data_IF_582693411657
#
_entry.id   IF_582693411657
#
_cell.length_a   1.000
_cell.length_b   1.000
_cell.length_c   1.000
_cell.angle_alpha   90.00
_cell.angle_beta   90.00
_cell.angle_gamma   90.00
#
_symmetry.space_group_name_H-M   'P 1'
#
loop_
_entity.id
_entity.type
_entity.pdbx_description
1 polymer ?
#
# COMPACT_ATOMS: atom_id res chain seq x y z
N UNK A 1 -14.61 -29.65 -37.59
CA UNK A 1 -13.21 -29.86 -37.66
C UNK A 1 -12.62 -28.52 -36.77
N UNK A 2 -11.56 -28.86 -35.93
CA UNK A 2 -11.27 -28.23 -34.60
C UNK A 2 -10.58 -26.86 -35.33
N UNK A 3 -11.01 -25.74 -34.27
CA UNK A 3 -10.25 -24.52 -34.38
C UNK A 3 -8.84 -24.44 -33.56
N UNK A 4 -7.71 -24.59 -34.14
CA UNK A 4 -5.95 -25.19 -32.92
C UNK A 4 -6.21 -23.41 -32.54
N UNK A 5 -6.71 -24.14 -30.88
CA UNK A 5 -6.07 -22.73 -29.84
C UNK A 5 -4.77 -22.55 -29.42
N UNK A 6 -3.89 -22.41 -30.34
CA UNK A 6 -2.39 -22.36 -30.31
C UNK A 6 -1.88 -21.84 -28.77
N UNK A 7 -2.59 -22.68 -27.66
CA UNK A 7 -1.85 -22.02 -26.26
C UNK A 7 -0.40 -22.18 -25.93
N UNK A 8 -0.11 -20.93 -26.02
CA UNK A 8 1.51 -20.50 -26.29
C UNK A 8 1.68 -21.05 -24.80
N UNK A 9 1.96 -22.56 -24.25
CA UNK A 9 2.72 -22.62 -23.60
C UNK A 9 4.08 -21.83 -23.63
N UNK A 10 4.27 -20.62 -22.85
CA UNK A 10 5.33 -20.32 -22.42
C UNK A 10 5.79 -21.26 -21.30
N UNK A 11 6.63 -22.33 -20.95
CA UNK A 11 7.51 -22.89 -19.83
C UNK A 11 8.74 -21.66 -19.79
N UNK A 12 7.65 -20.61 -19.25
CA UNK A 12 9.08 -19.84 -18.73
C UNK A 12 9.71 -20.36 -17.34
N UNK A 13 10.71 -20.71 -16.84
CA UNK A 13 10.27 -21.13 -15.60
C UNK A 13 10.73 -20.12 -14.75
N UNK A 14 9.71 -19.84 -13.42
CA UNK A 14 9.67 -19.02 -12.31
C UNK A 14 10.88 -18.96 -11.73
N UNK A 15 11.10 -17.12 -12.06
CA UNK A 15 12.27 -16.85 -11.36
C UNK A 15 12.59 -17.33 -10.04
N UNK A 16 14.42 -17.47 -9.89
CA UNK A 16 14.91 -17.97 -8.51
C UNK A 16 15.24 -17.14 -7.66
N UNK A 17 15.31 -16.97 -6.94
CA UNK A 17 15.88 -15.78 -5.32
C UNK A 17 16.86 -16.34 -4.54
N UNK A 18 18.19 -16.60 -5.33
CA UNK A 18 19.10 -17.35 -3.86
C UNK A 18 19.55 -16.49 -3.01
N UNK A 19 19.40 -15.64 -3.33
CA UNK A 19 19.89 -13.72 -2.60
C UNK A 19 18.32 -14.00 -1.16
N UNK A 20 17.25 -14.06 -1.81
CA UNK A 20 16.44 -13.88 -0.52
C UNK A 20 15.84 -14.98 -0.02
N UNK A 21 16.94 -15.09 1.19
CA UNK A 21 17.07 -16.11 2.55
C UNK A 21 17.40 -14.84 3.34
N UNK A 22 17.14 -15.96 4.75
CA UNK A 22 16.83 -14.65 6.13
C UNK A 22 18.42 -14.28 6.22
N UNK A 23 19.16 -15.14 6.21
CA UNK A 23 21.04 -14.46 6.76
C UNK A 23 20.92 -13.14 5.90
N UNK A 24 20.28 -12.71 4.55
CA UNK A 24 20.75 -11.38 4.40
C UNK A 24 19.36 -10.17 4.42
N UNK A 25 18.64 -10.56 5.53
CA UNK A 25 17.92 -9.71 6.45
C UNK A 25 18.32 -9.47 7.69
N UNK A 26 17.78 -8.49 8.39
CA UNK A 26 17.01 -7.27 7.85
C UNK A 26 17.99 -6.23 7.25
N UNK A 27 17.03 -5.45 6.41
CA UNK A 27 17.63 -4.42 5.59
C UNK A 27 18.14 -2.99 5.82
N UNK A 28 19.50 -2.54 6.07
CA UNK A 28 19.29 -0.61 6.31
C UNK A 28 18.75 0.02 5.64
N UNK A 29 18.08 -0.21 4.25
CA UNK A 29 17.92 1.50 3.85
C UNK A 29 16.67 1.96 4.20
N UNK A 30 16.05 2.84 3.95
CA UNK A 30 15.06 3.56 4.86
C UNK A 30 15.14 4.67 5.78
N UNK A 31 14.69 5.07 6.18
CA UNK A 31 14.18 6.37 6.75
C UNK A 31 13.93 6.24 8.12
N UNK A 32 14.19 6.98 9.63
CA UNK A 32 13.07 6.96 10.38
C UNK A 32 13.08 8.44 10.75
N UNK A 33 11.97 8.68 11.65
CA UNK A 33 11.82 10.17 11.77
C UNK A 33 11.38 9.58 13.53
N UNK A 34 12.04 10.46 14.56
CA UNK A 34 11.50 10.63 15.53
C UNK A 34 10.37 10.85 15.76
N UNK A 35 9.40 10.44 16.51
CA UNK A 35 8.00 11.15 17.31
C UNK A 35 8.31 11.72 18.64
N UNK A 36 7.05 12.31 19.59
CA UNK A 36 7.33 13.33 20.09
C UNK A 36 7.54 12.17 21.59
N UNK A 37 6.69 11.79 21.61
CA UNK A 37 6.63 10.22 22.61
C UNK A 37 8.36 9.37 22.68
N UNK A 38 9.20 9.73 21.62
CA UNK A 38 10.29 9.10 21.35
C UNK A 38 10.42 8.09 20.67
N UNK A 39 9.30 7.66 20.11
CA UNK A 39 9.07 6.30 18.93
C UNK A 39 9.76 6.50 17.40
N UNK A 40 10.67 5.47 16.93
CA UNK A 40 10.89 5.83 15.52
C UNK A 40 9.64 5.35 14.62
N UNK A 41 9.65 6.38 13.99
CA UNK A 41 8.60 5.76 12.90
C UNK A 41 9.29 5.73 11.53
N UNK A 42 9.10 4.66 10.84
CA UNK A 42 10.34 4.19 9.38
C UNK A 42 9.54 4.15 8.32
N UNK A 43 9.81 4.66 7.51
CA UNK A 43 9.68 4.84 5.94
C UNK A 43 10.77 4.72 4.62
N UNK A 44 10.22 4.33 3.33
CA UNK A 44 11.25 5.36 2.42
C UNK A 44 10.45 6.09 1.73
N UNK A 45 11.49 6.86 1.36
CA UNK A 45 11.04 7.89 -0.04
C UNK A 45 11.80 7.98 -1.54
N UNK A 46 10.89 8.07 -2.39
CA UNK A 46 10.78 7.80 -3.44
C UNK A 46 10.30 9.51 -4.12
N UNK A 47 11.35 9.70 -5.13
CA UNK A 47 11.06 10.82 -6.06
C UNK A 47 10.51 10.46 -7.35
N UNK A 48 9.04 10.49 -7.89
CA UNK A 48 9.04 9.75 -9.21
C UNK A 48 7.95 10.82 -9.91
N UNK A 49 8.04 10.38 -11.35
CA UNK A 49 7.86 11.10 -12.56
C UNK A 49 6.69 10.32 -12.89
N UNK A 50 5.42 10.93 -13.15
CA UNK A 50 4.65 10.44 -13.56
C UNK A 50 4.19 11.52 -15.07
N UNK A 51 3.56 10.70 -16.08
CA UNK A 51 2.71 11.37 -17.65
C UNK A 51 1.81 11.16 -17.22
N UNK A 52 0.78 12.28 -17.01
CA UNK A 52 -0.78 12.41 -16.76
C UNK A 52 -1.23 12.24 -18.51
N UNK A 53 -2.14 11.33 -18.28
CA UNK A 53 -2.96 11.30 -19.44
C UNK A 53 -4.19 12.15 -20.04
N UNK A 54 -4.48 12.79 -19.01
CA UNK A 54 -5.59 14.20 -19.24
C UNK A 54 -5.08 15.49 -18.57
N UNK A 55 -5.76 16.58 -19.12
CA UNK A 55 -5.49 17.71 -18.34
C UNK A 55 -5.81 17.79 -16.96
N UNK A 56 -4.10 17.70 -16.48
CA UNK A 56 -3.95 17.65 -14.97
C UNK A 56 -3.21 19.58 -15.50
N UNK A 57 -3.51 20.32 -13.98
CA UNK A 57 -2.91 21.28 -14.21
C UNK A 57 -1.54 21.21 -14.62
N UNK A 58 -0.88 22.59 -15.12
CA UNK A 58 0.37 23.14 -15.09
C UNK A 58 0.74 23.71 -13.93
N UNK A 59 0.96 22.87 -12.87
CA UNK A 59 1.29 23.21 -11.61
C UNK A 59 2.55 23.07 -10.93
N UNK A 60 3.49 23.77 -10.95
CA UNK A 60 5.01 22.83 -10.16
C UNK A 60 4.75 22.88 -8.87
N UNK A 61 3.37 22.59 -8.10
CA UNK A 61 3.54 22.37 -7.12
C UNK A 61 3.62 20.97 -6.76
N UNK A 62 4.72 20.71 -5.72
CA UNK A 62 5.16 18.89 -5.02
C UNK A 62 3.95 18.57 -4.86
N UNK A 63 3.84 17.16 -5.16
CA UNK A 63 2.69 16.13 -5.02
C UNK A 63 2.88 15.20 -4.21
N UNK A 64 2.50 14.66 -2.84
CA UNK A 64 2.73 14.44 -1.59
C UNK A 64 2.19 12.91 -1.71
N UNK A 65 2.31 11.69 -1.85
CA UNK A 65 1.58 10.61 -1.63
C UNK A 65 2.33 9.69 -0.73
N UNK A 66 1.39 9.63 0.54
CA UNK A 66 1.46 8.30 1.48
C UNK A 66 1.14 7.17 1.47
N UNK A 67 1.79 6.01 0.63
CA UNK A 67 1.74 4.68 1.14
C UNK A 67 1.55 3.77 2.16
N UNK A 68 0.70 3.22 2.32
CA UNK A 68 0.57 2.20 3.48
C UNK A 68 -0.04 0.96 3.48
N UNK A 69 1.43 0.27 2.97
CA UNK A 69 1.17 -1.14 2.42
C UNK A 69 0.14 -2.20 2.85
N UNK A 70 0.23 -3.58 2.02
CA UNK A 70 -0.73 -4.66 3.25
C UNK A 70 0.22 -5.57 4.08
N UNK A 71 -0.19 -6.44 4.35
CA UNK A 71 0.71 -7.50 4.93
C UNK A 71 1.02 -8.56 4.23
N UNK A 72 2.14 -9.45 4.67
CA UNK A 72 3.51 -8.71 5.25
C UNK A 72 3.56 -7.89 4.08
N UNK A 73 4.21 -6.57 4.91
CA UNK A 73 4.42 -5.31 4.63
C UNK A 73 5.70 -4.82 5.47
N UNK A 74 6.65 -4.36 4.86
CA UNK A 74 7.46 -2.70 4.91
C UNK A 74 7.55 -1.73 3.79
N UNK A 75 8.64 -1.24 4.33
CA UNK A 75 8.91 0.63 3.33
C UNK A 75 9.30 -0.15 1.97
N UNK A 76 9.81 -1.32 1.97
CA UNK A 76 10.32 -2.24 0.89
C UNK A 76 8.54 -2.37 -0.36
N UNK A 77 7.56 -2.51 0.13
CA UNK A 77 6.25 -2.31 -0.49
C UNK A 77 5.86 -1.73 -1.43
N UNK A 78 6.52 -1.10 -2.38
CA UNK A 78 6.36 -0.29 -3.79
C UNK A 78 6.07 -0.85 -5.32
N UNK A 79 5.57 -0.04 -6.21
CA UNK A 79 5.56 -0.39 -6.68
C UNK A 79 6.73 -0.61 -7.99
N UNK A 80 6.55 -2.33 -8.93
CA UNK A 80 7.49 -2.22 -9.73
C UNK A 80 8.52 -1.12 -10.55
N UNK A 81 7.82 -0.24 -11.20
CA UNK A 81 8.04 0.55 -11.48
C UNK A 81 8.90 1.69 -10.91
N UNK A 82 8.55 2.15 -9.77
CA UNK A 82 8.93 2.81 -8.83
C UNK A 82 10.65 2.12 -8.30
N UNK A 83 10.51 1.01 -7.86
CA UNK A 83 11.63 0.46 -7.90
C UNK A 83 12.53 0.54 -8.95
N UNK A 84 12.33 0.23 -9.85
CA UNK A 84 13.02 0.40 -11.52
C UNK A 84 13.83 2.06 -11.68
N UNK A 85 12.88 2.86 -11.65
CA UNK A 85 13.10 4.26 -11.51
C UNK A 85 14.13 4.49 -10.71
N UNK A 86 13.87 4.24 -9.30
CA UNK A 86 15.02 4.22 -8.41
C UNK A 86 16.75 3.84 -8.94
N UNK A 87 16.56 2.82 -9.02
CA UNK A 87 17.50 1.76 -9.45
C UNK A 87 18.72 2.55 -10.53
N UNK A 88 17.96 2.57 -11.77
CA UNK A 88 18.32 3.21 -12.97
C UNK A 88 19.03 5.09 -12.48
N UNK A 89 18.04 5.47 -10.88
CA UNK A 89 18.92 6.45 -11.03
C UNK A 89 19.99 6.56 -10.40
N UNK A 90 20.70 5.62 -9.38
CA UNK A 90 21.75 5.52 -8.38
C UNK A 90 22.69 4.64 -9.58
N UNK A 91 22.23 3.75 -11.06
CA UNK A 91 23.50 3.82 -11.85
C UNK A 91 23.78 4.73 -12.51
N UNK A 92 22.78 5.82 -12.85
CA UNK A 92 23.03 7.06 -13.91
C UNK A 92 24.42 8.01 -12.51
N UNK A 93 23.51 7.89 -11.33
CA UNK A 93 24.61 8.72 -10.65
C UNK A 93 26.02 8.41 -10.45
N UNK A 94 26.14 6.95 -10.43
CA UNK A 94 26.92 6.00 -10.63
C UNK A 94 28.40 6.13 -11.69
N UNK A 95 27.68 5.75 -12.81
CA UNK A 95 27.67 6.14 -14.29
C UNK A 95 28.44 7.35 -14.44
N UNK A 96 28.01 8.75 -14.07
CA UNK A 96 28.18 10.20 -14.40
C UNK A 96 29.51 10.38 -12.96
N UNK A 97 29.66 9.62 -11.75
CA UNK A 97 30.66 9.71 -10.92
C UNK A 97 32.08 9.18 -11.34
N UNK A 98 32.00 8.44 -11.95
CA UNK A 98 33.10 7.53 -13.03
C UNK A 98 33.07 7.86 -14.87
N UNK A 99 32.45 8.53 -15.64
CA UNK A 99 32.23 9.60 -16.64
C UNK A 99 32.87 11.13 -16.21
N UNK A 100 33.44 11.56 -15.19
CA UNK A 100 33.60 13.09 -15.49
C UNK A 100 35.00 13.33 -16.31
N UNK A 101 34.93 12.81 -17.64
CA UNK A 101 35.31 13.55 -18.98
C UNK A 101 34.50 13.39 -20.19
N UNK A 102 34.24 14.10 -21.10
CA UNK A 102 33.17 14.40 -22.50
C UNK A 102 31.83 14.58 -22.16
N UNK A 103 31.07 15.85 -22.12
CA UNK A 103 30.10 15.84 -22.87
C UNK A 103 30.31 16.27 -23.86
N UNK A 104 29.58 15.58 -24.81
CA UNK A 104 29.17 16.26 -26.50
C UNK A 104 27.11 16.94 -25.94
N UNK A 105 26.83 17.70 -26.36
CA UNK A 105 25.40 17.33 -25.94
C UNK A 105 24.77 17.51 -27.36
N UNK A 106 23.88 16.90 -27.78
CA UNK A 106 22.88 16.51 -28.64
C UNK A 106 21.82 16.83 -27.73
N UNK A 107 20.90 17.75 -28.74
CA UNK A 107 19.67 17.91 -27.71
C UNK A 107 18.28 17.15 -29.01
N UNK A 108 17.72 16.35 -28.67
CA UNK A 108 16.50 15.80 -29.55
C UNK A 108 15.46 16.54 -28.97
N UNK A 109 14.70 16.94 -29.70
CA UNK A 109 13.17 17.29 -29.62
C UNK A 109 12.25 16.80 -28.57
N UNK A 110 12.29 17.14 -27.36
CA UNK A 110 11.14 16.99 -26.30
C UNK A 110 10.23 17.29 -26.93
N UNK A 111 8.99 16.76 -27.16
CA UNK A 111 7.83 16.64 -27.28
C UNK A 111 7.43 17.22 -25.74
N UNK A 112 6.97 18.17 -24.83
CA UNK A 112 6.87 18.73 -23.81
C UNK A 112 5.67 17.70 -23.81
N UNK A 113 6.21 16.46 -22.64
CA UNK A 113 5.36 15.58 -22.25
C UNK A 113 5.16 16.26 -20.91
N UNK A 114 3.56 16.09 -20.37
CA UNK A 114 3.44 16.88 -19.18
C UNK A 114 3.84 16.23 -17.71
N UNK A 115 5.08 16.05 -17.69
CA UNK A 115 5.53 15.57 -16.02
C UNK A 115 5.18 15.59 -14.95
N UNK A 116 4.50 15.15 -14.10
CA UNK A 116 4.42 15.84 -12.69
C UNK A 116 5.40 15.07 -11.70
N UNK A 117 5.69 15.68 -10.76
CA UNK A 117 6.91 15.35 -9.82
C UNK A 117 6.32 15.19 -8.48
N UNK A 118 6.56 13.44 -8.29
CA UNK A 118 5.76 13.28 -6.75
C UNK A 118 6.62 12.68 -6.22
N UNK A 119 6.91 13.01 -4.85
CA UNK A 119 7.29 12.60 -3.49
C UNK A 119 6.33 11.59 -2.74
N UNK A 120 6.62 10.22 -3.17
CA UNK A 120 6.32 8.90 -2.58
C UNK A 120 6.63 9.10 -1.51
N UNK A 121 6.20 8.36 -0.19
CA UNK A 121 6.59 7.89 1.15
C UNK A 121 6.13 6.43 1.39
N UNK A 122 6.92 5.82 1.57
CA UNK A 122 5.78 4.18 1.72
C UNK A 122 6.31 4.05 3.17
N UNK A 123 5.46 4.20 4.22
CA UNK A 123 4.91 4.51 5.78
C UNK A 123 4.83 3.33 6.05
N UNK A 124 5.83 2.56 7.34
CA UNK A 124 5.56 1.29 7.92
C UNK A 124 5.11 1.67 9.34
N UNK A 125 4.00 0.88 9.26
CA UNK A 125 2.93 1.25 10.87
C UNK A 125 4.08 0.70 11.79
N UNK A 126 3.40 0.80 13.19
CA UNK A 126 4.18 0.90 14.51
C UNK A 126 4.74 -0.89 14.68
N UNK A 127 6.04 -0.73 14.65
CA UNK A 127 6.72 -2.51 15.21
C UNK A 127 6.50 -3.06 13.76
N UNK A 128 6.67 -2.15 12.70
CA UNK A 128 7.03 -3.15 11.03
C UNK A 128 7.97 -2.34 10.95
N UNK A 129 9.12 -2.97 10.25
CA UNK A 129 10.51 -3.01 10.21
C UNK A 129 11.05 -1.72 10.71
N UNK A 130 11.54 -0.08 10.90
CA UNK A 130 12.42 0.64 11.36
C UNK A 130 11.31 1.13 11.97
N UNK A 131 9.96 0.90 12.24
CA UNK A 131 9.01 1.60 13.28
C UNK A 131 9.17 0.57 14.33
N UNK A 132 8.91 1.66 15.73
CA UNK A 132 8.97 1.10 17.05
C UNK A 132 7.81 0.22 17.08
N UNK A 133 7.58 -0.59 17.64
CA UNK A 133 6.57 -1.28 18.31
C UNK A 133 5.64 -0.65 19.52
N UNK A 134 4.60 -0.30 18.97
CA UNK A 134 3.76 0.07 19.96
C UNK A 134 2.36 -0.72 19.89
N UNK A 135 1.12 -0.54 20.76
CA UNK A 135 0.13 -0.72 21.03
C UNK A 135 -1.15 0.57 20.07
N UNK A 136 -0.95 0.77 19.21
CA UNK A 136 -1.35 1.72 18.44
C UNK A 136 -2.82 1.49 17.59
N UNK A 137 -3.98 2.36 18.22
CA UNK A 137 -5.08 1.75 17.22
C UNK A 137 -5.03 2.55 16.02
N UNK A 138 -5.99 2.42 14.76
CA UNK A 138 -5.92 3.00 13.70
C UNK A 138 -5.60 4.66 13.69
N UNK A 139 -5.96 5.45 14.81
CA UNK A 139 -6.63 6.66 14.85
C UNK A 139 -5.59 6.88 15.62
N UNK A 140 -5.07 6.32 16.65
CA UNK A 140 -3.74 6.32 16.99
C UNK A 140 -2.44 6.58 15.97
N UNK A 141 -2.50 5.40 15.19
CA UNK A 141 -1.81 5.17 13.34
C UNK A 141 -1.65 6.74 12.83
N UNK A 142 -3.03 7.53 12.69
CA UNK A 142 -3.51 8.65 12.21
C UNK A 142 -2.48 10.23 12.76
N UNK A 143 -2.75 10.02 14.45
CA UNK A 143 -1.94 11.02 14.83
C UNK A 143 -0.61 10.82 14.53
N UNK A 144 0.08 9.64 14.77
CA UNK A 144 1.66 9.22 14.55
C UNK A 144 1.92 9.29 12.89
N UNK A 145 1.08 9.63 11.61
CA UNK A 145 1.36 10.09 10.65
C UNK A 145 0.51 11.72 10.43
N UNK A 146 0.14 12.78 11.14
CA UNK A 146 -0.10 13.89 11.32
C UNK A 146 1.41 14.61 11.82
N UNK A 147 2.28 13.70 12.79
CA UNK A 147 3.42 14.28 13.20
C UNK A 147 4.35 14.26 12.83
N UNK A 148 4.20 13.01 11.73
CA UNK A 148 5.25 12.48 10.68
C UNK A 148 5.53 13.88 9.50
N UNK A 149 4.09 14.20 9.42
CA UNK A 149 3.76 15.10 8.47
C UNK A 149 4.17 16.58 8.63
N UNK A 150 3.79 16.90 10.10
CA UNK A 150 4.59 18.09 10.71
C UNK A 150 6.28 17.99 10.94
N UNK A 151 7.08 17.22 11.25
CA UNK A 151 8.52 16.84 11.01
C UNK A 151 9.14 16.95 9.80
N UNK A 152 7.97 16.62 8.81
CA UNK A 152 8.24 16.43 7.13
C UNK A 152 8.21 17.66 6.56
N UNK A 153 7.46 18.68 7.16
CA UNK A 153 7.05 19.95 6.41
C UNK A 153 5.88 20.10 5.62
N UNK A 154 4.87 18.58 5.57
CA UNK A 154 3.86 18.21 4.69
C UNK A 154 2.67 18.90 5.16
N UNK A 155 2.24 20.21 4.27
CA UNK A 155 0.67 20.33 4.65
C UNK A 155 -0.22 19.88 4.09
N UNK A 156 0.07 19.30 2.63
CA UNK A 156 -1.36 18.83 1.72
C UNK A 156 -0.60 17.38 1.48
N UNK A 157 -0.98 16.37 1.39
CA UNK A 157 -1.06 15.16 0.68
C UNK A 157 -2.05 14.13 0.67
N UNK A 158 -1.65 13.08 -0.10
CA UNK A 158 -2.70 12.16 -1.02
C UNK A 158 -2.56 10.67 -0.25
N UNK A 159 -3.15 10.10 0.02
CA UNK A 159 -3.14 8.03 0.38
C UNK A 159 -3.13 7.85 -0.24
N UNK A 160 -2.05 6.61 -0.71
CA UNK A 160 -2.70 5.03 -1.14
C UNK A 160 -2.28 4.35 0.21
N UNK A 161 -3.47 3.57 0.41
CA UNK A 161 -3.84 2.63 1.22
C UNK A 161 -4.05 1.14 0.76
N UNK A 162 -3.16 -0.01 0.90
CA UNK A 162 -3.57 -1.55 0.18
C UNK A 162 -4.05 -2.44 1.39
N UNK A 163 -4.52 -2.91 0.80
CA UNK A 163 -5.22 -4.57 1.98
C UNK A 163 -4.89 -4.24 3.46
N UNK A 164 -4.13 -5.04 4.10
CA UNK A 164 -4.12 -4.39 5.71
C UNK A 164 -4.33 -2.80 5.95
N UNK A 165 -3.44 -1.83 4.98
CA UNK A 165 -3.69 -0.71 4.80
C UNK A 165 -4.79 0.25 5.02
N UNK A 166 -5.61 -0.53 4.19
CA UNK A 166 -7.03 0.06 4.16
C UNK A 166 -7.69 0.89 5.22
N UNK A 167 -7.92 -0.15 6.50
CA UNK A 167 -8.29 0.82 7.22
C UNK A 167 -7.38 1.81 8.04
N UNK A 168 -6.59 1.55 7.72
CA UNK A 168 -5.16 2.89 8.65
C UNK A 168 -5.43 4.01 7.37
N UNK A 169 -5.27 3.88 5.97
CA UNK A 169 -6.17 4.70 5.04
C UNK A 169 -7.00 5.56 5.61
N UNK A 170 -7.80 5.04 5.79
CA UNK A 170 -9.29 5.33 6.34
C UNK A 170 -9.71 6.02 7.29
N UNK A 171 -8.66 5.66 8.29
CA UNK A 171 -8.49 6.44 9.63
C UNK A 171 -7.84 7.86 9.35
N UNK A 172 -7.10 8.07 8.57
CA UNK A 172 -6.23 8.95 7.75
C UNK A 172 -7.13 9.97 7.23
N UNK A 173 -8.12 9.50 6.21
CA UNK A 173 -8.77 9.91 5.51
C UNK A 173 -10.41 10.76 6.82
N UNK A 174 -10.34 9.77 8.17
CA UNK A 174 -11.23 10.33 8.95
C UNK A 174 -10.74 11.59 9.64
N UNK A 175 -9.06 11.53 9.88
CA UNK A 175 -9.04 12.36 11.10
C UNK A 175 -8.21 13.12 10.79
N UNK A 176 -7.63 13.49 9.42
CA UNK A 176 -7.26 14.42 8.35
C UNK A 176 -7.55 14.88 7.00
N UNK A 177 -8.82 14.33 6.86
CA UNK A 177 -9.44 14.79 5.58
C UNK A 177 -10.35 15.98 5.90
N UNK A 178 -10.81 16.43 6.54
CA UNK A 178 -11.44 17.55 6.56
C UNK A 178 -11.25 18.82 7.55
N UNK A 179 -11.88 19.72 6.93
CA UNK A 179 -11.50 21.13 6.96
C UNK A 179 -11.51 21.41 8.43
N UNK A 180 -10.70 22.23 9.13
CA UNK A 180 -10.85 22.11 10.33
C UNK A 180 -11.07 23.84 10.81
N UNK A 181 -12.24 24.78 11.60
CA UNK A 181 -11.96 25.82 12.20
C UNK A 181 -10.44 26.30 12.67
N UNK A 182 -9.90 27.56 12.15
CA UNK A 182 -8.80 28.06 12.40
C UNK A 182 -9.25 29.33 13.18
N UNK A 183 -8.09 29.82 13.50
CA UNK A 183 -8.20 31.14 14.55
C UNK A 183 -8.86 32.18 13.30
N UNK A 184 -9.53 32.45 14.23
CA UNK A 184 -10.44 34.17 13.41
C UNK A 184 -11.32 33.60 12.30
N UNK A 185 -11.86 32.37 12.80
CA UNK A 185 -12.78 31.96 11.35
C UNK A 185 -12.20 31.70 10.02
N UNK A 186 -11.08 31.54 9.83
CA UNK A 186 -10.04 30.86 8.57
C UNK A 186 -10.13 29.25 8.98
N UNK A 187 -10.89 28.81 7.65
CA UNK A 187 -10.42 27.51 7.29
C UNK A 187 -9.74 26.73 6.67
N UNK A 188 -9.07 25.61 7.78
CA UNK A 188 -7.62 25.40 7.46
C UNK A 188 -8.40 23.84 6.64
N UNK A 189 -7.07 23.49 5.48
CA UNK A 189 -7.24 23.01 4.70
C UNK A 189 -7.37 21.70 5.02
N UNK A 190 -7.54 20.64 4.94
CA UNK A 190 -7.63 19.27 5.20
C UNK A 190 -6.48 18.69 4.60
N UNK A 191 -5.64 18.34 5.63
CA UNK A 191 -4.32 17.37 5.36
C UNK A 191 -4.57 16.45 4.14
N UNK A 192 -5.15 15.84 4.52
CA UNK A 192 -5.31 14.33 3.57
C UNK A 192 -6.37 14.59 2.77
N UNK A 193 -6.07 15.02 1.16
CA UNK A 193 -7.31 15.61 0.25
C UNK A 193 -7.73 14.22 -0.61
N UNK A 194 -7.15 13.39 -1.11
CA UNK A 194 -7.70 12.27 -1.31
C UNK A 194 -6.96 11.01 -0.88
N UNK A 195 -8.02 9.63 -0.84
CA UNK A 195 -7.90 8.63 -0.27
C UNK A 195 -7.91 7.34 -1.14
N UNK A 196 -6.55 6.76 -1.85
CA UNK A 196 -6.93 5.48 -2.26
C UNK A 196 -7.25 4.34 -1.67
N UNK A 197 -8.31 4.07 -1.58
CA UNK A 197 -8.32 2.39 -1.13
C UNK A 197 -8.51 1.23 -2.21
N UNK A 198 -7.49 0.32 -1.85
CA UNK A 198 -7.57 -0.62 -2.46
C UNK A 198 -6.95 -2.07 -2.18
N UNK A 199 -8.09 -2.97 -2.69
CA UNK A 199 -8.38 -4.07 -1.33
C UNK A 199 -8.63 -4.39 -0.48
N UNK A 200 -9.08 -2.89 0.22
CA UNK A 200 -9.10 -2.16 1.48
C UNK A 200 -10.25 -3.50 2.53
N UNK A 201 -9.58 -4.02 3.20
CA UNK A 201 -10.69 -4.45 4.51
C UNK A 201 -11.49 -3.25 5.05
N UNK A 202 -12.38 -4.51 5.21
CA UNK A 202 -14.02 -3.80 5.93
C UNK A 202 -14.04 -3.93 7.21
N UNK A 203 -15.18 -3.11 8.06
CA UNK A 203 -15.35 -3.46 9.63
C UNK A 203 -15.89 -5.00 9.58
N UNK A 204 -15.28 -5.47 11.22
CA UNK A 204 -15.17 -6.79 11.20
C UNK A 204 -16.90 -7.30 11.06
N UNK A 205 -17.64 -6.40 11.76
CA UNK A 205 -19.40 -6.75 11.32
C UNK A 205 -20.03 -6.11 9.99
N UNK A 206 -18.96 -5.95 9.00
CA UNK A 206 -19.83 -5.93 7.49
C UNK A 206 -20.57 -7.57 7.09
N UNK A 207 -21.90 -7.81 7.06
CA UNK A 207 -22.40 -8.63 6.70
C UNK A 207 -22.19 -9.06 5.17
N UNK A 208 -22.04 -10.66 5.61
CA UNK A 208 -21.30 -11.67 4.43
C UNK A 208 -19.87 -11.18 4.22
N UNK A 209 -18.94 -10.33 4.80
CA UNK A 209 -17.61 -10.37 4.45
C UNK A 209 -16.87 -11.43 3.76
N UNK A 210 -16.95 -12.83 4.39
CA UNK A 210 -16.54 -13.87 4.57
C UNK A 210 -16.76 -14.67 3.14
N UNK A 211 -18.21 -14.56 3.03
CA UNK A 211 -18.70 -15.30 2.45
C UNK A 211 -17.95 -16.18 1.19
N UNK A 212 -16.62 -15.97 0.16
CA UNK A 212 -16.09 -16.13 -0.67
C UNK A 212 -14.69 -16.39 -0.07
N UNK A 213 -14.49 -16.18 0.86
CA UNK A 213 -12.92 -16.81 1.54
C UNK A 213 -12.83 -17.77 1.31
N UNK A 214 -11.43 -18.85 1.30
CA UNK A 214 -11.47 -19.89 1.27
C UNK A 214 -11.50 -20.21 2.87
N UNK A 215 -11.78 -21.44 3.36
CA UNK A 215 -12.27 -21.81 4.48
C UNK A 215 -11.12 -21.57 5.83
N UNK A 216 -9.89 -21.69 5.50
CA UNK A 216 -8.76 -20.91 6.05
C UNK A 216 -8.72 -19.51 6.79
N UNK A 217 -8.89 -18.67 5.45
CA UNK A 217 -9.34 -17.24 5.77
C UNK A 217 -10.07 -17.39 6.64
N UNK A 218 -11.80 -17.77 6.57
CA UNK A 218 -13.20 -17.67 7.39
C UNK A 218 -12.36 -17.74 8.78
N UNK A 219 -12.11 -18.77 9.20
CA UNK A 219 -11.27 -19.29 10.32
C UNK A 219 -10.16 -18.39 11.16
N UNK A 220 -9.88 -17.84 10.49
CA UNK A 220 -8.42 -16.65 10.67
C UNK A 220 -9.01 -15.38 11.12
N UNK A 221 -10.14 -14.96 9.98
CA UNK A 221 -11.37 -13.86 10.49
C UNK A 221 -11.89 -13.71 11.27
N UNK A 222 -12.73 -15.58 11.81
CA UNK A 222 -13.09 -15.96 12.43
C UNK A 222 -12.39 -15.40 13.87
N UNK A 223 -11.38 -16.05 14.03
CA UNK A 223 -10.32 -15.78 15.15
C UNK A 223 -10.00 -14.25 15.34
N UNK A 224 -9.83 -13.37 14.53
CA UNK A 224 -9.51 -11.77 15.24
C UNK A 224 -9.94 -11.39 15.81
N UNK A 225 -11.89 -11.72 16.65
CA UNK A 225 -12.33 -11.06 17.35
C UNK A 225 -12.45 -12.65 18.46
N UNK A 226 -12.56 -13.55 18.42
CA UNK A 226 -12.61 -14.27 19.22
C UNK A 226 -11.77 -15.37 20.15
N UNK A 227 -10.52 -15.29 19.53
CA UNK A 227 -9.23 -15.84 19.95
C UNK A 227 -7.96 -14.92 19.00
N UNK A 228 -7.61 -14.05 19.68
CA UNK A 228 -6.59 -13.22 18.54
C UNK A 228 -5.21 -13.92 19.57
N UNK A 229 -5.23 -14.83 20.36
CA UNK A 229 -3.84 -15.50 21.09
C UNK A 229 -3.59 -16.69 20.18
N UNK A 230 -4.84 -17.62 19.80
CA UNK A 230 -4.90 -18.62 18.72
C UNK A 230 -4.73 -18.10 17.31
N UNK A 231 -5.03 -17.52 16.68
CA UNK A 231 -4.45 -16.55 15.71
C UNK A 231 -3.09 -15.97 15.69
N UNK A 232 -2.47 -15.54 16.58
CA UNK A 232 -1.22 -15.46 17.03
C UNK A 232 0.03 -16.13 16.76
N UNK A 233 -0.52 -17.50 17.44
CA UNK A 233 -0.08 -18.73 17.24
C UNK A 233 -0.17 -19.77 16.23
N UNK A 234 -1.46 -19.83 15.52
CA UNK A 234 -1.45 -19.90 13.92
C UNK A 234 -0.19 -19.21 13.28
N UNK A 235 -0.41 -17.88 13.32
CA UNK A 235 0.31 -17.19 12.44
C UNK A 235 2.32 -17.20 12.68
N UNK A 236 2.27 -17.86 13.98
CA UNK A 236 3.53 -18.00 14.15
C UNK A 236 4.04 -19.02 13.23
N UNK A 237 3.47 -20.30 13.59
CA UNK A 237 3.88 -21.44 13.04
C UNK A 237 4.12 -21.34 11.51
N UNK A 238 3.10 -20.28 10.54
CA UNK A 238 2.93 -20.18 8.87
C UNK A 238 4.14 -19.70 8.67
N UNK A 239 4.40 -17.83 9.96
CA UNK A 239 5.87 -17.34 9.65
C UNK A 239 7.05 -18.25 9.73
N UNK A 240 7.08 -19.02 10.67
CA UNK A 240 7.93 -20.14 10.45
C UNK A 240 8.51 -21.20 9.24
N UNK A 241 7.58 -21.51 8.93
CA UNK A 241 7.47 -22.14 7.62
C UNK A 241 7.88 -21.27 6.44
N UNK A 242 7.26 -20.45 6.71
CA UNK A 242 7.43 -19.04 5.30
C UNK A 242 9.25 -18.51 5.42
N UNK A 243 9.64 -18.41 6.26
CA UNK A 243 10.74 -18.40 6.21
C UNK A 243 12.04 -19.15 6.02
N UNK A 244 11.82 -20.46 6.29
CA UNK A 244 12.16 -21.59 5.69
C UNK A 244 12.44 -21.97 4.17
N UNK A 245 11.32 -21.65 3.72
CA UNK A 245 10.98 -21.18 2.09
C UNK A 245 9.82 -20.26 1.82
N UNK A 246 10.99 -19.09 1.59
CA UNK A 246 10.36 -17.49 1.17
C UNK A 246 9.22 -17.60 0.01
N UNK A 247 9.66 -17.90 -0.70
CA UNK A 247 9.62 -18.33 -2.55
C UNK A 247 8.31 -18.94 -2.44
N UNK A 248 8.68 -20.44 -2.13
CA UNK A 248 8.00 -21.51 -1.52
C UNK A 248 6.39 -20.95 -1.18
N UNK A 249 6.70 -20.46 0.18
CA UNK A 249 5.60 -19.83 0.99
C UNK A 249 4.61 -18.97 0.12
N UNK A 250 5.55 -18.06 -0.68
CA UNK A 250 4.78 -16.82 -1.31
C UNK A 250 3.99 -17.31 -2.47
N UNK A 251 4.65 -17.89 -3.07
CA UNK A 251 3.66 -18.49 -4.34
C UNK A 251 2.55 -19.39 -3.73
N UNK A 252 3.06 -20.75 -2.75
CA UNK A 252 1.78 -21.38 -2.19
C UNK A 252 1.09 -20.46 -1.60
N UNK A 253 0.99 -19.44 -1.48
CA UNK A 253 -0.45 -18.53 -0.37
C UNK A 253 -1.63 -17.80 -1.72
N UNK A 254 -0.95 -18.27 -2.62
CA UNK A 254 -2.31 -18.10 -4.02
C UNK A 254 -2.68 -18.44 -4.91
N UNK A 255 -1.95 -20.14 -4.73
CA UNK A 255 -2.47 -21.12 -5.17
C UNK A 255 -4.36 -21.37 -5.27
N UNK A 256 -4.80 -20.28 -4.15
CA UNK A 256 -6.28 -20.64 -4.02
C UNK A 256 -6.99 -19.39 -5.17
N UNK A 257 -6.00 -18.69 -5.19
CA UNK A 257 -6.70 -17.30 -5.88
C UNK A 257 -6.98 -17.19 -7.10
N UNK A 258 -7.13 -16.09 -7.72
CA UNK A 258 -7.82 -15.48 -9.48
C UNK A 258 -6.92 -16.06 -10.20
N UNK A 259 -7.11 -16.65 -11.33
CA UNK A 259 -5.55 -16.68 -12.16
C UNK A 259 -5.26 -15.62 -12.21
N UNK A 260 -5.84 -14.34 -12.46
CA UNK A 260 -5.27 -13.01 -12.46
C UNK A 260 -4.21 -12.19 -11.53
N UNK A 261 -4.29 -13.50 -10.30
CA UNK A 261 -3.28 -12.60 -9.39
C UNK A 261 -1.91 -13.38 -9.53
N UNK A 262 -2.54 -14.86 -10.17
CA UNK A 262 -1.11 -15.57 -10.30
C UNK A 262 0.19 -14.69 -11.72
N UNK A 263 -0.87 -14.49 -12.59
CA UNK A 263 -0.31 -13.58 -13.95
C UNK A 263 0.17 -12.61 -13.36
N UNK A 264 -0.20 -11.73 -12.19
CA UNK A 264 1.13 -10.84 -11.88
C UNK A 264 2.30 -11.25 -11.31
N UNK A 265 2.16 -12.07 -11.01
CA UNK A 265 4.13 -12.94 -10.52
C UNK A 265 4.52 -13.12 -11.99
N UNK A 266 3.88 -14.08 -12.93
CA UNK A 266 4.36 -14.08 -13.97
C UNK A 266 4.90 -13.37 -15.08
N UNK A 267 3.97 -12.06 -15.24
CA UNK A 267 3.92 -11.16 -16.01
C UNK A 267 4.72 -9.70 -15.80
N UNK A 268 4.89 -9.96 -14.54
CA UNK A 268 5.13 -8.45 -14.03
C UNK A 268 6.29 -8.41 -13.13
N UNK A 269 7.57 -8.50 -13.43
CA UNK A 269 9.09 -8.52 -13.09
C UNK A 269 9.00 -7.49 -11.82
N UNK A 270 9.49 -8.53 -10.57
CA UNK A 270 9.82 -7.64 -9.54
C UNK A 270 8.68 -7.76 -8.25
N UNK A 271 7.38 -7.67 -8.72
CA UNK A 271 6.18 -7.95 -7.76
C UNK A 271 6.64 -9.80 -6.53
N UNK A 272 6.91 -10.70 -6.96
CA UNK A 272 7.48 -11.55 -6.58
C UNK A 272 8.38 -11.30 -5.12
N UNK A 273 9.51 -10.58 -6.10
CA UNK A 273 10.80 -10.45 -5.14
C UNK A 273 9.87 -9.13 -4.08
N UNK A 274 9.58 -8.16 -4.42
CA UNK A 274 9.18 -7.00 -3.62
C UNK A 274 8.18 -7.69 -2.04
N UNK A 275 7.27 -8.75 -3.10
CA UNK A 275 6.52 -9.33 -1.69
C UNK A 275 7.34 -9.73 -0.41
N UNK A 276 8.59 -11.25 -0.97
CA UNK A 276 9.18 -11.32 -0.44
C UNK A 276 10.40 -11.27 0.78
N UNK A 277 10.56 -9.79 -0.45
CA UNK A 277 11.40 -9.03 0.99
C UNK A 277 11.06 -8.28 1.61
N UNK A 278 10.03 -7.97 1.59
CA UNK A 278 9.10 -7.21 2.45
C UNK A 278 8.43 -8.37 3.63
N UNK A 279 8.05 -9.45 3.11
CA UNK A 279 8.45 -10.44 4.14
C UNK A 279 9.37 -10.79 5.04
N UNK A 280 10.57 -11.16 4.33
CA UNK A 280 12.01 -11.26 5.39
C UNK A 280 12.42 -10.34 6.24
N UNK A 281 11.79 -9.19 5.83
CA UNK A 281 12.17 -7.92 6.38
C UNK A 281 11.25 -7.95 7.83
N UNK A 282 10.21 -8.00 7.63
CA UNK A 282 9.83 -7.73 8.52
C UNK A 282 9.78 -9.29 10.14
N UNK A 283 10.49 -10.44 9.23
CA UNK A 283 10.35 -11.73 9.81
C UNK A 283 11.56 -11.89 10.55
N UNK A 284 12.87 -11.13 9.80
CA UNK A 284 14.46 -10.78 10.47
C UNK A 284 13.99 -10.13 11.16
N UNK A 285 13.80 -9.19 11.87
CA UNK A 285 13.44 -8.71 13.05
C UNK A 285 12.82 -8.86 14.28
N UNK A 286 11.98 -10.37 14.28
CA UNK A 286 10.94 -10.95 14.97
C UNK A 286 9.73 -10.03 15.22
N UNK A 287 9.15 -8.97 14.13
CA UNK A 287 8.36 -8.21 14.08
C UNK A 287 6.59 -8.94 14.38
N UNK A 288 6.64 -10.39 14.04
CA UNK A 288 5.36 -10.95 14.13
C UNK A 288 4.46 -10.65 15.53
N UNK A 289 4.94 -10.16 16.55
CA UNK A 289 4.09 -9.87 17.77
C UNK A 289 3.40 -8.51 17.15
N UNK A 290 4.21 -8.03 16.01
CA UNK A 290 3.24 -6.44 15.14
C UNK A 290 2.24 -6.98 14.49
N UNK A 291 2.52 -7.80 13.87
CA UNK A 291 1.55 -8.84 12.51
C UNK A 291 -0.03 -9.70 13.30
N UNK A 292 0.33 -9.95 14.22
CA UNK A 292 -0.62 -10.40 15.68
C UNK A 292 -1.28 -9.14 16.48
N UNK A 293 -0.85 -8.46 16.39
CA UNK A 293 -1.36 -7.27 16.97
C UNK A 293 -2.11 -6.44 16.10
N UNK A 294 -1.59 -6.01 14.48
CA UNK A 294 -2.81 -6.08 13.45
C UNK A 294 -4.12 -6.44 13.29
N UNK A 295 -3.86 -8.11 13.34
CA UNK A 295 -5.06 -8.65 13.08
C UNK A 295 -6.06 -8.79 14.33
N UNK A 296 -5.33 -8.54 15.60
CA UNK A 296 -6.42 -8.72 16.72
C UNK A 296 -7.09 -6.72 16.34
N UNK A 297 -6.77 -5.73 15.80
CA UNK A 297 -7.39 -4.83 15.70
C UNK A 297 -8.23 -4.84 14.51
N UNK A 298 -8.28 -5.55 13.64
CA UNK A 298 -9.41 -6.07 12.25
C UNK A 298 -10.75 -6.38 13.01
N UNK A 299 -10.81 -6.95 14.37
CA UNK A 299 -11.87 -7.93 14.88
C UNK A 299 -12.30 -6.62 16.27
N UNK A 300 -11.57 -5.79 15.97
CA UNK A 300 -12.23 -4.51 17.04
C UNK A 300 -13.08 -3.52 16.54
N UNK A 301 -13.65 -2.69 17.19
CA UNK A 301 -14.13 -1.39 16.51
C UNK A 301 -13.11 -0.53 16.09
N UNK A 302 -13.38 0.41 14.91
CA UNK A 302 -11.92 1.09 14.79
C UNK A 302 -12.05 2.28 15.33
N UNK A 303 -13.04 2.92 16.07
CA UNK A 303 -12.97 3.89 16.70
C UNK A 303 -13.86 5.37 16.13
N UNK A 304 -13.79 5.07 14.73
CA UNK A 304 -14.45 6.08 13.68
C UNK A 304 -15.48 5.11 13.01
N UNK A 305 -16.74 6.07 12.81
CA UNK A 305 -17.57 5.47 11.48
C UNK A 305 -17.24 6.24 10.50
N UNK A 306 -17.49 4.99 9.24
CA UNK A 306 -17.23 5.41 8.03
C UNK A 306 -18.05 6.55 7.39
N UNK A 307 -18.72 6.71 7.89
CA UNK A 307 -19.68 7.97 7.20
C UNK A 307 -19.38 9.22 8.06
N UNK A 308 -18.20 9.51 8.67
CA UNK A 308 -17.60 10.23 8.64
C UNK A 308 -16.97 10.95 8.30
N UNK A 309 -16.35 10.30 7.40
CA UNK A 309 -15.43 10.20 6.08
C UNK A 309 -16.13 11.52 5.15
N UNK A 310 -15.16 12.18 4.79
CA UNK A 310 -15.70 13.37 3.64
C UNK A 310 -16.89 13.69 3.73
N UNK A 311 -16.92 14.10 5.28
CA UNK A 311 -18.57 14.64 5.83
C UNK A 311 -18.12 16.71 6.60
N UNK A 312 -17.69 17.13 5.58
CA UNK A 312 -17.14 18.32 5.64
C UNK A 312 -18.82 19.18 6.12
N UNK A 313 -18.82 20.01 7.09
CA UNK A 313 -20.02 20.98 7.43
C UNK A 313 -19.85 22.66 7.04
N UNK A 314 -18.48 22.85 6.70
CA UNK A 314 -17.86 23.80 6.37
C UNK A 314 -16.76 23.45 5.77
N UNK A 315 -16.89 24.21 4.19
CA UNK A 315 -15.05 23.87 3.34
C UNK A 315 -14.78 22.51 2.89
N UNK A 316 -13.81 22.32 2.53
CA UNK A 316 -13.40 21.10 1.73
C UNK A 316 -13.00 19.75 2.43
N UNK A 317 -13.28 18.73 1.95
CA UNK A 317 -13.31 17.53 2.40
C UNK A 317 -12.45 16.53 2.01
N UNK A 318 -11.84 15.30 2.51
CA UNK A 318 -11.37 14.12 1.20
C UNK A 318 -12.33 13.85 0.44
N UNK A 319 -11.49 13.50 -0.60
CA UNK A 319 -12.31 12.37 -1.77
C UNK A 319 -11.63 11.01 -1.73
N UNK A 320 -12.77 10.20 -1.25
CA UNK A 320 -12.45 8.87 -1.25
C UNK A 320 -12.77 7.92 -2.35
N UNK A 321 -11.85 7.05 -2.92
CA UNK A 321 -12.02 6.75 -4.21
C UNK A 321 -11.82 4.42 -3.64
N UNK A 322 -12.68 3.81 -3.98
CA UNK A 322 -12.22 2.04 -3.66
C UNK A 322 -11.85 1.52 -4.74
N UNK A 323 -10.80 1.03 -5.01
CA UNK A 323 -10.82 0.05 -6.17
C UNK A 323 -10.35 -1.63 -5.32
N UNK A 324 -11.28 -2.45 -6.06
CA UNK A 324 -11.23 -3.59 -5.85
C UNK A 324 -11.72 -4.71 -6.53
N UNK A 325 -10.94 -6.13 -6.68
CA UNK A 325 -11.34 -6.57 -7.84
C UNK A 325 -12.81 -7.96 -7.57
N UNK A 326 -13.39 -8.06 -8.68
CA UNK A 326 -14.34 -8.78 -8.22
C UNK A 326 -14.44 -10.06 -7.62
N UNK A 327 -13.08 -10.72 -8.10
CA UNK A 327 -12.36 -11.98 -7.74
C UNK A 327 -11.64 -12.23 -6.49
N UNK A 328 -11.63 -11.37 -5.96
CA UNK A 328 -10.79 -11.12 -4.51
C UNK A 328 -11.51 -12.14 -3.48
N UNK A 329 -10.70 -13.42 -3.02
CA UNK A 329 -11.35 -14.22 -2.08
C UNK A 329 -10.17 -13.96 -0.56
N UNK A 330 -9.43 -12.91 -0.72
CA UNK A 330 -8.44 -12.54 0.77
C UNK A 330 -9.13 -10.88 1.49
N UNK A 331 -9.82 -10.01 0.55
CA UNK A 331 -10.87 -9.13 1.07
C UNK A 331 -11.46 -8.78 0.17
N UNK A 332 -12.63 -9.79 0.17
CA UNK A 332 -13.38 -9.79 -0.22
C UNK A 332 -14.50 -8.48 -1.25
N UNK A 333 -14.71 -8.45 -2.87
CA UNK A 333 -15.36 -7.22 -2.89
C UNK A 333 -16.55 -6.81 -2.18
N UNK A 334 -17.33 -7.63 -1.26
CA UNK A 334 -18.29 -7.49 -0.13
C UNK A 334 -17.76 -6.05 0.09
N UNK A 335 -16.52 -6.50 1.00
CA UNK A 335 -16.07 -5.70 2.00
C UNK A 335 -15.99 -4.36 1.12
N UNK A 336 -15.19 -4.32 -0.01
CA UNK A 336 -15.05 -2.86 -0.92
C UNK A 336 -16.18 -2.25 -0.93
N UNK A 337 -17.46 -3.20 -1.40
CA UNK A 337 -18.62 -2.32 -1.71
C UNK A 337 -19.47 -1.80 -0.62
N UNK A 338 -19.14 -2.61 0.86
CA UNK A 338 -19.40 -1.69 2.16
C UNK A 338 -18.49 -0.71 2.70
N UNK A 339 -17.45 -0.79 2.12
CA UNK A 339 -16.73 0.73 2.16
C UNK A 339 -17.16 2.00 1.57
N UNK A 340 -18.03 1.43 -0.22
CA UNK A 340 -18.19 2.39 -0.54
C UNK A 340 -19.64 2.54 -0.20
N UNK A 341 -20.71 1.97 0.40
CA UNK A 341 -21.90 2.43 0.56
C UNK A 341 -22.01 3.31 2.05
N UNK A 342 -20.86 3.20 2.59
CA UNK A 342 -21.39 4.04 4.38
C UNK A 342 -19.93 5.09 4.23
N UNK A 343 -19.59 5.32 2.64
CA UNK A 343 -18.35 6.93 2.87
C UNK A 343 -19.15 7.76 2.19
N UNK A 344 -19.05 8.83 3.20
CA UNK A 344 -20.05 9.88 1.97
C UNK A 344 -19.35 10.39 0.39
N UNK A 345 -20.18 10.50 -0.36
CA UNK A 345 -19.28 10.74 -1.84
C UNK A 345 -18.08 9.90 -2.48
N UNK A 346 -18.30 8.76 -1.75
CA UNK A 346 -17.14 7.77 -2.34
C UNK A 346 -17.20 7.28 -3.51
N UNK A 347 -16.34 7.68 -4.32
CA UNK A 347 -16.21 6.53 -6.16
C UNK A 347 -16.06 5.62 -5.94
N UNK A 348 -15.79 4.74 -6.72
CA UNK A 348 -15.56 2.98 -6.77
C UNK A 348 -14.76 2.48 -8.55
N UNK A 349 -14.25 1.62 -8.62
CA UNK A 349 -13.73 0.95 -9.16
C UNK A 349 -14.10 -0.34 -8.91
N UNK A 350 -14.81 -1.68 -9.43
CA UNK A 350 -14.81 -2.82 -9.05
C UNK A 350 -14.16 -3.72 -10.68
N UNK A 351 -13.08 -3.80 -10.86
CA UNK A 351 -12.73 -4.82 -11.78
C UNK A 351 -12.83 -6.17 -12.38
N UNK A 352 -14.03 -6.49 -13.07
CA UNK A 352 -14.20 -7.95 -13.04
C UNK A 352 -12.96 -8.96 -13.36
N UNK A 353 -12.76 -9.91 -13.05
CA UNK A 353 -11.99 -10.89 -13.30
C UNK A 353 -10.47 -10.79 -12.44
N UNK A 354 -10.63 -9.74 -11.65
CA UNK A 354 -8.99 -9.41 -11.36
C UNK A 354 -9.87 -9.49 -9.89
N UNK A 355 -8.60 -10.04 -8.69
CA UNK A 355 -8.40 -10.77 -7.06
C UNK A 355 -7.57 -9.36 -6.62
N UNK A 356 -6.80 -9.90 -5.45
CA UNK A 356 -6.23 -8.84 -4.75
C UNK A 356 -4.89 -7.86 -5.17
N UNK A 357 -4.45 -8.83 -6.02
CA UNK A 357 -3.27 -8.28 -6.86
C UNK A 357 -3.79 -7.21 -8.24
N UNK A 358 -4.41 -6.74 -7.77
CA UNK A 358 -5.61 -5.90 -9.14
C UNK A 358 -4.87 -4.45 -8.98
N UNK A 359 -3.80 -3.88 -7.51
CA UNK A 359 -2.90 -3.27 -6.83
C UNK A 359 -1.50 -2.40 -8.23
N UNK A 360 -1.35 -3.92 -8.74
CA UNK A 360 -0.22 -3.36 -9.73
C UNK A 360 -0.53 -3.43 -10.99
N UNK A 361 -2.04 -3.50 -11.37
CA UNK A 361 -2.48 -3.17 -12.82
C UNK A 361 -3.06 -1.65 -12.99
N UNK A 362 -3.73 -1.42 -12.06
CA UNK A 362 -4.14 0.05 -11.87
C UNK A 362 -3.52 0.84 -11.79
N UNK A 363 -2.03 0.80 -10.99
CA UNK A 363 -1.06 1.84 -10.60
C UNK A 363 -1.29 3.29 -11.52
N UNK A 364 -1.26 3.45 -12.77
CA UNK A 364 -0.90 4.63 -13.43
C UNK A 364 -2.65 5.50 -12.98
N UNK A 365 -3.94 4.59 -12.94
CA UNK A 365 -5.17 5.02 -12.98
C UNK A 365 -5.11 5.42 -11.82
N UNK A 366 -4.56 4.93 -10.36
CA UNK A 366 -4.71 5.23 -9.24
C UNK A 366 -3.93 6.74 -8.91
N UNK A 367 -2.63 7.23 -10.00
CA UNK A 367 -1.94 7.86 -9.79
C UNK A 367 -2.96 9.05 -10.79
N UNK A 368 -3.29 8.93 -11.63
CA UNK A 368 -4.09 9.79 -12.61
C UNK A 368 -4.92 10.29 -11.98
N UNK A 369 -6.05 9.58 -10.89
CA UNK A 369 -7.19 9.96 -10.42
C UNK A 369 -6.54 10.81 -9.02
N UNK A 370 -5.68 10.48 -8.04
CA UNK A 370 -5.06 11.25 -7.10
C UNK A 370 -4.28 12.60 -7.85
N UNK A 371 -4.18 12.91 -9.18
CA UNK A 371 -3.88 14.31 -9.53
C UNK A 371 -4.95 15.03 -10.45
N UNK A 372 -5.81 14.29 -10.58
CA UNK A 372 -7.01 15.29 -10.85
C UNK A 372 -7.36 16.65 -9.85
N UNK A 373 -8.29 17.23 -10.34
CA UNK A 373 -8.75 18.24 -8.95
C UNK A 373 -9.76 17.82 -8.45
#
# INVERSE_FOLDING_TARGET
MATDTTSANLNTELPEYPDLVLANFPKKEGETVQLIDGRQFGFMEYNITHTVQKTALRDNREHIILLIPGLPGSRFYCHPHVLAEEKNKELNKTSAKNNSNNRSDHDCDNESLDLIKIRLFVLERPGIGLSTFAKRTFLDFANDVKEFCVIKRIMECKVIAYSAGGPYGLALAHSLGNSEEGEQDALIKPLVTKAAIISGISPHNTPHATDRMPWKHKLAWWLTKHSPKLLSLLAWFEAKMAIRDPVGAMRGGFNDGPQSDRDIYENMPGVERMCIESMLEQYSRGQLSTECYEYSLWGKPWGFRLEDIGKSGKGESVKCKVWHGEEDIGTTAVMGRYLVDHISGCESRFVKEKGHMLYFEIWEEVIDWLMEE
#
